data_IF_813529262802
#
_entry.id   IF_813529262802
#
_cell.length_a   1.000
_cell.length_b   1.000
_cell.length_c   1.000
_cell.angle_alpha   90.00
_cell.angle_beta   90.00
_cell.angle_gamma   90.00
#
_symmetry.space_group_name_H-M   'P 1'
#
loop_
_entity.id
_entity.type
_entity.pdbx_description
1 polymer ?
#
# COMPACT_ATOMS: atom_id res chain seq x y z
N UNK A 1 -20.95 -69.83 -1.41
CA UNK A 1 -19.63 -69.73 -2.20
C UNK A 1 -19.28 -68.62 -2.85
N UNK A 2 -19.30 -67.41 -2.36
CA UNK A 2 -18.83 -66.12 -2.78
C UNK A 2 -17.83 -66.08 -4.14
N UNK A 3 -17.84 -66.23 -5.23
CA UNK A 3 -16.13 -66.18 -5.99
C UNK A 3 -16.02 -65.05 -6.13
N UNK A 4 -15.45 -63.99 -5.19
CA UNK A 4 -13.94 -63.00 -5.18
C UNK A 4 -13.54 -63.15 -6.53
N UNK A 5 -13.96 -62.08 -7.93
CA UNK A 5 -13.03 -62.43 -8.77
C UNK A 5 -11.29 -61.77 -8.16
N UNK A 6 -10.49 -62.58 -8.24
CA UNK A 6 -9.02 -62.41 -8.36
C UNK A 6 -8.83 -61.05 -9.63
N UNK A 7 -8.44 -59.77 -9.13
CA UNK A 7 -8.27 -58.51 -10.12
C UNK A 7 -7.57 -59.28 -11.15
N UNK A 8 -7.44 -58.94 -12.42
CA UNK A 8 -6.23 -59.31 -13.62
C UNK A 8 -4.94 -58.76 -13.24
N UNK A 9 -3.92 -58.88 -13.68
CA UNK A 9 -2.55 -58.60 -13.50
C UNK A 9 -2.34 -57.44 -14.44
N UNK A 10 -3.47 -56.62 -15.34
CA UNK A 10 -3.56 -55.84 -16.12
C UNK A 10 -4.56 -54.85 -15.42
N UNK A 11 -5.53 -55.11 -14.68
CA UNK A 11 -6.14 -54.32 -13.22
C UNK A 11 -5.75 -53.50 -12.91
N UNK A 12 -4.79 -53.86 -12.00
CA UNK A 12 -3.19 -53.80 -10.85
C UNK A 12 -2.73 -52.43 -11.53
N UNK A 13 -2.26 -53.67 -12.70
CA UNK A 13 -1.35 -52.45 -13.50
C UNK A 13 -1.95 -51.16 -14.02
N UNK A 14 -2.94 -51.01 -14.43
CA UNK A 14 -3.83 -49.61 -14.55
C UNK A 14 -3.15 -48.76 -13.64
N UNK A 15 -4.65 -49.29 -12.82
CA UNK A 15 -4.72 -48.73 -11.24
C UNK A 15 -3.22 -48.10 -10.67
N UNK A 16 -2.52 -49.18 -10.73
CA UNK A 16 -1.04 -48.28 -10.39
C UNK A 16 -0.46 -47.61 -11.70
N UNK A 17 -0.72 -47.41 -12.31
CA UNK A 17 0.37 -46.37 -13.43
C UNK A 17 -1.24 -44.79 -13.79
N UNK A 18 -2.02 -45.38 -13.31
CA UNK A 18 -3.27 -44.35 -13.01
C UNK A 18 -2.99 -43.23 -11.72
N UNK A 19 -2.72 -43.87 -10.49
CA UNK A 19 -2.31 -43.75 -9.50
C UNK A 19 -1.38 -42.59 -9.31
N UNK A 20 -0.04 -43.37 -10.13
CA UNK A 20 1.69 -42.33 -10.59
C UNK A 20 0.99 -41.01 -11.03
N UNK A 21 -0.26 -40.89 -11.96
CA UNK A 21 -0.24 -40.33 -13.03
C UNK A 21 -0.88 -39.32 -11.83
N UNK A 22 -2.48 -39.48 -11.65
CA UNK A 22 -2.07 -38.21 -10.36
C UNK A 22 -1.74 -38.02 -9.41
N UNK A 23 -0.89 -38.58 -9.25
CA UNK A 23 0.54 -38.29 -8.20
C UNK A 23 1.14 -37.38 -8.97
N UNK A 24 1.87 -37.24 -10.26
CA UNK A 24 2.28 -36.60 -10.70
C UNK A 24 1.77 -35.20 -11.17
N UNK A 25 0.54 -35.44 -11.32
CA UNK A 25 -0.54 -34.36 -11.87
C UNK A 25 -0.28 -33.29 -10.28
N UNK A 26 -0.48 -33.78 -8.96
CA UNK A 26 -0.76 -33.06 -7.73
C UNK A 26 0.60 -32.81 -7.57
N UNK A 27 1.32 -33.42 -7.96
CA UNK A 27 2.83 -32.51 -7.71
C UNK A 27 3.23 -31.69 -8.46
N UNK A 28 2.76 -31.71 -10.07
CA UNK A 28 2.45 -30.41 -10.72
C UNK A 28 2.46 -29.18 -10.08
N UNK A 29 1.31 -29.60 -9.70
CA UNK A 29 0.12 -28.86 -9.70
C UNK A 29 0.25 -27.84 -8.16
N UNK A 30 0.89 -28.60 -6.80
CA UNK A 30 2.26 -28.41 -5.75
C UNK A 30 3.14 -27.99 -6.06
N UNK A 31 3.94 -28.35 -6.72
CA UNK A 31 5.66 -27.69 -7.66
C UNK A 31 5.30 -26.83 -8.18
N UNK A 32 4.20 -26.37 -9.52
CA UNK A 32 4.55 -26.10 -10.53
C UNK A 32 4.23 -24.09 -10.25
N UNK A 33 3.47 -23.69 -9.33
CA UNK A 33 3.97 -22.56 -8.62
C UNK A 33 4.98 -22.13 -8.38
N UNK A 34 5.47 -23.04 -7.58
CA UNK A 34 7.25 -22.52 -6.96
C UNK A 34 8.14 -23.01 -7.92
N UNK A 35 8.55 -23.99 -9.37
CA UNK A 35 9.38 -23.84 -10.05
C UNK A 35 8.52 -22.57 -10.71
N UNK A 36 7.55 -22.26 -10.87
CA UNK A 36 7.34 -21.26 -11.87
C UNK A 36 7.65 -19.74 -11.08
N UNK A 37 7.51 -19.43 -10.08
CA UNK A 37 8.07 -18.61 -9.50
C UNK A 37 9.90 -18.52 -9.27
N UNK A 38 9.98 -19.45 -8.95
CA UNK A 38 12.32 -19.57 -9.09
C UNK A 38 12.36 -19.42 -10.36
N UNK A 39 11.95 -19.92 -11.65
CA UNK A 39 12.31 -19.88 -12.96
C UNK A 39 11.99 -18.38 -13.20
N UNK A 40 10.98 -17.76 -12.69
CA UNK A 40 10.45 -16.38 -13.40
C UNK A 40 11.28 -15.16 -12.49
N UNK A 41 11.98 -15.39 -11.33
CA UNK A 41 12.47 -14.69 -10.67
C UNK A 41 14.12 -15.18 -11.26
N UNK A 42 14.53 -15.93 -11.47
CA UNK A 42 16.17 -16.34 -12.29
C UNK A 42 16.10 -15.77 -13.69
N UNK A 43 14.85 -15.82 -14.66
CA UNK A 43 14.76 -15.21 -15.80
C UNK A 43 14.90 -13.38 -15.58
N UNK A 44 13.82 -13.03 -14.97
CA UNK A 44 13.34 -11.38 -14.49
C UNK A 44 14.95 -11.00 -14.04
N UNK A 45 15.79 -11.81 -13.26
CA UNK A 45 17.32 -11.47 -12.82
C UNK A 45 18.08 -10.89 -13.72
N UNK A 46 18.70 -11.92 -15.25
CA UNK A 46 18.94 -12.45 -15.76
C UNK A 46 18.89 -11.22 -16.82
N UNK A 47 17.36 -11.14 -17.21
CA UNK A 47 17.46 -9.82 -18.11
C UNK A 47 17.81 -8.90 -17.43
N UNK A 48 17.38 -8.47 -16.23
CA UNK A 48 17.62 -7.04 -15.62
C UNK A 48 19.11 -6.60 -15.38
N UNK A 49 19.97 -7.85 -14.82
CA UNK A 49 21.29 -7.93 -14.80
C UNK A 49 21.97 -7.88 -16.27
N UNK A 50 22.06 -8.06 -17.56
CA UNK A 50 22.21 -7.86 -18.80
C UNK A 50 21.82 -6.87 -18.67
N UNK A 51 20.86 -5.88 -18.87
CA UNK A 51 20.25 -4.95 -19.48
C UNK A 51 20.69 -3.55 -17.93
N UNK A 52 20.74 -3.82 -17.37
CA UNK A 52 21.73 -3.04 -16.27
C UNK A 52 23.35 -2.56 -16.93
N UNK A 53 24.58 -4.09 -17.25
CA UNK A 53 25.18 -4.13 -17.34
C UNK A 53 25.50 -3.09 -18.59
N UNK A 54 24.25 -3.05 -19.83
CA UNK A 54 23.97 -2.46 -21.00
C UNK A 54 23.81 -1.06 -20.56
N UNK A 55 22.73 -0.68 -19.58
CA UNK A 55 22.51 1.12 -18.87
C UNK A 55 23.79 1.48 -18.42
N UNK A 56 24.22 0.90 -17.71
CA UNK A 56 25.72 1.34 -16.90
C UNK A 56 26.68 1.29 -17.87
N UNK A 57 26.90 0.93 -19.04
CA UNK A 57 28.17 0.75 -19.94
C UNK A 57 27.88 2.08 -20.74
N UNK A 58 27.02 3.18 -21.07
CA UNK A 58 26.55 4.48 -21.33
C UNK A 58 26.89 5.38 -20.61
N UNK A 59 27.60 6.35 -21.26
CA UNK A 59 27.82 7.41 -20.15
C UNK A 59 26.59 8.48 -19.99
N UNK A 60 26.09 8.78 -18.86
CA UNK A 60 24.98 8.90 -18.43
C UNK A 60 25.28 11.23 -17.95
N UNK A 61 25.92 11.20 -18.50
CA UNK A 61 26.93 12.43 -18.42
C UNK A 61 26.30 13.43 -19.99
N UNK A 62 25.37 13.32 -20.85
CA UNK A 62 24.98 13.88 -22.01
C UNK A 62 23.41 14.57 -21.19
N UNK A 63 23.27 15.71 -20.82
CA UNK A 63 21.69 16.16 -21.08
C UNK A 63 21.11 15.57 -22.49
N UNK A 64 19.93 14.85 -22.33
CA UNK A 64 19.43 14.71 -22.77
C UNK A 64 17.90 15.46 -22.81
N UNK A 65 17.44 16.50 -23.97
CA UNK A 65 16.07 17.01 -24.25
C UNK A 65 14.88 15.89 -24.07
N UNK A 66 14.08 15.89 -23.16
CA UNK A 66 13.47 15.07 -22.87
C UNK A 66 12.37 15.39 -24.05
N UNK A 67 12.21 15.03 -25.23
CA UNK A 67 10.80 15.57 -26.00
C UNK A 67 10.02 14.23 -26.33
N UNK A 68 9.64 13.74 -25.16
CA UNK A 68 8.30 13.02 -24.93
C UNK A 68 7.75 12.78 -23.81
N UNK A 69 6.54 12.95 -23.54
CA UNK A 69 5.62 13.29 -22.21
C UNK A 69 6.32 13.97 -21.07
N UNK A 70 5.13 15.02 -20.57
CA UNK A 70 4.94 15.94 -19.40
C UNK A 70 6.53 15.63 -18.12
N UNK A 71 6.68 15.96 -17.78
CA UNK A 71 8.49 16.80 -16.78
C UNK A 71 7.72 15.63 -15.74
N UNK A 72 8.85 14.66 -14.71
CA UNK A 72 8.62 14.12 -13.95
C UNK A 72 7.74 14.27 -12.89
N UNK A 73 7.56 15.93 -12.49
CA UNK A 73 7.34 16.36 -12.04
C UNK A 73 5.82 16.42 -11.83
N UNK A 74 5.20 16.74 -13.34
CA UNK A 74 3.72 16.56 -13.70
C UNK A 74 3.26 15.71 -13.62
N UNK A 75 3.66 14.50 -13.47
CA UNK A 75 3.27 13.05 -13.64
C UNK A 75 2.98 12.76 -12.01
N UNK A 76 4.19 13.02 -10.89
CA UNK A 76 4.03 12.63 -9.55
C UNK A 76 2.87 14.13 -9.27
N UNK A 77 3.02 14.79 -9.73
CA UNK A 77 1.83 15.88 -9.20
C UNK A 77 0.08 15.53 -9.93
N UNK A 78 0.23 15.38 -11.14
CA UNK A 78 -1.14 14.91 -11.45
C UNK A 78 -1.53 13.60 -10.79
N UNK A 79 -0.73 12.28 -10.44
CA UNK A 79 -0.52 11.42 -9.23
C UNK A 79 -1.38 12.09 -8.06
N UNK A 80 -1.08 13.50 -7.52
CA UNK A 80 -1.52 14.01 -6.31
C UNK A 80 -0.45 14.04 -5.20
N UNK A 81 0.56 13.49 -5.81
CA UNK A 81 2.48 13.54 -5.11
C UNK A 81 3.21 14.62 -5.21
N UNK A 82 3.87 14.60 -4.69
CA UNK A 82 5.27 15.44 -4.96
C UNK A 82 6.46 14.94 -4.29
N UNK A 83 7.97 14.91 -4.65
CA UNK A 83 8.80 14.44 -4.33
C UNK A 83 9.91 15.10 -3.64
N UNK A 84 10.58 14.28 -2.70
CA UNK A 84 11.61 15.56 -2.18
C UNK A 84 13.25 14.78 -1.94
N UNK A 85 13.63 15.58 -2.66
CA UNK A 85 15.53 14.92 -3.20
C UNK A 85 16.56 14.57 -2.16
N UNK A 86 15.97 15.26 -1.44
CA UNK A 86 16.23 15.55 -0.08
C UNK A 86 16.70 14.22 0.99
N UNK A 87 15.00 13.56 0.60
CA UNK A 87 15.08 12.94 1.68
C UNK A 87 14.83 11.45 0.51
N UNK A 88 14.49 11.31 -0.47
CA UNK A 88 14.26 10.53 -1.25
C UNK A 88 12.95 9.53 -0.98
N UNK A 89 12.16 10.88 -0.90
CA UNK A 89 10.22 10.37 -0.91
C UNK A 89 9.43 10.78 -1.45
N UNK A 90 8.61 10.36 -1.87
CA UNK A 90 7.28 10.83 -2.18
C UNK A 90 6.35 10.92 -1.37
N UNK A 91 5.58 11.96 -1.73
CA UNK A 91 4.64 12.03 -0.41
C UNK A 91 3.30 13.10 -0.82
N UNK A 92 1.99 12.80 -0.40
CA UNK A 92 1.39 13.76 -0.39
C UNK A 92 1.00 14.99 -0.63
N UNK A 93 0.44 15.78 -1.32
CA UNK A 93 0.14 17.07 -1.66
C UNK A 93 -0.82 17.60 -0.53
N UNK A 94 -1.05 18.57 -0.26
CA UNK A 94 -2.08 19.31 1.03
C UNK A 94 -3.20 19.17 -0.24
N UNK A 95 -3.14 19.60 -1.45
CA UNK A 95 -4.49 19.21 -2.53
C UNK A 95 -5.00 19.08 -3.45
N UNK A 96 -4.12 17.74 -3.05
CA UNK A 96 -4.02 16.46 -4.32
C UNK A 96 -5.67 16.04 -4.22
N UNK A 97 -6.22 16.08 -5.42
CA UNK A 97 -7.50 15.49 -5.84
C UNK A 97 -8.00 14.25 -5.23
N UNK A 98 -6.96 13.60 -4.18
CA UNK A 98 -7.94 12.36 -3.37
C UNK A 98 -8.52 13.23 -2.38
N UNK A 99 -8.59 14.46 -1.85
CA UNK A 99 -9.01 15.12 -1.22
C UNK A 99 -10.97 15.19 -1.40
N UNK A 100 -11.16 15.35 -2.34
CA UNK A 100 -12.30 15.35 -2.90
C UNK A 100 -13.39 13.87 -3.04
N UNK A 101 -12.36 12.49 -2.98
CA UNK A 101 -13.23 11.37 -2.62
C UNK A 101 -13.41 11.04 -1.44
N UNK A 102 -12.89 11.33 -0.17
CA UNK A 102 -13.51 10.96 0.94
C UNK A 102 -12.62 9.69 1.45
N UNK A 103 -13.15 8.77 2.22
CA UNK A 103 -12.66 7.72 2.54
C UNK A 103 -13.46 6.79 3.48
N UNK A 104 -13.54 5.32 2.88
CA UNK A 104 -14.65 4.15 3.88
C UNK A 104 -13.76 3.09 3.74
N UNK A 105 -14.42 1.94 4.33
CA UNK A 105 -13.66 -0.01 4.97
C UNK A 105 -13.60 -0.19 3.47
N UNK A 106 -14.46 0.27 2.03
CA UNK A 106 -13.79 0.07 0.62
C UNK A 106 -12.76 0.12 0.12
N UNK A 107 -11.92 0.83 0.65
CA UNK A 107 -10.39 1.64 0.10
C UNK A 107 -9.57 0.43 1.16
N UNK A 108 -9.39 -0.29 1.91
CA UNK A 108 -8.80 -1.18 2.63
C UNK A 108 -8.64 -2.29 1.84
N UNK A 109 -10.51 -2.97 1.40
CA UNK A 109 -10.45 -3.72 0.70
C UNK A 109 -9.84 -3.92 -0.74
N UNK A 110 -9.67 -2.77 -1.47
CA UNK A 110 -8.85 -2.78 -2.63
C UNK A 110 -7.75 -2.60 -2.43
N UNK A 111 -7.11 -2.62 -1.26
CA UNK A 111 -5.64 -1.99 -1.67
C UNK A 111 -4.99 -3.54 -1.82
N UNK A 112 -5.50 -4.47 -1.37
CA UNK A 112 -4.09 -6.20 -1.71
C UNK A 112 -4.58 -6.43 -3.31
N UNK A 113 -5.83 -6.90 -3.46
CA UNK A 113 -5.81 -6.88 -4.97
C UNK A 113 -5.41 -5.49 -6.15
N UNK A 114 -4.82 -4.59 -5.78
CA UNK A 114 -4.21 -3.36 -6.58
C UNK A 114 -2.97 -3.38 -6.24
N UNK A 115 -1.96 -4.88 -5.38
CA UNK A 115 -0.74 -4.74 -5.20
C UNK A 115 -0.25 -3.75 -4.09
N UNK A 116 -1.04 -3.32 -3.03
CA UNK A 116 -0.84 -2.68 -1.84
C UNK A 116 -0.89 -3.89 -0.88
N UNK A 117 -0.02 -4.54 -0.26
CA UNK A 117 0.17 -5.38 0.45
C UNK A 117 0.51 -4.89 1.95
N UNK A 118 -0.62 -3.94 3.18
CA UNK A 118 -0.41 -3.04 3.71
C UNK A 118 -1.21 -3.58 5.08
N UNK A 119 -0.69 -2.87 6.06
CA UNK A 119 -1.16 -3.02 7.20
C UNK A 119 -2.13 -1.75 7.26
N UNK A 120 -3.39 -2.14 7.97
CA UNK A 120 -4.39 -0.76 8.55
C UNK A 120 -4.91 -0.95 9.79
N UNK A 121 -5.11 0.26 10.44
CA UNK A 121 -5.40 0.21 11.53
C UNK A 121 -5.95 1.71 11.80
N UNK A 122 -7.56 1.44 11.45
CA UNK A 122 -8.74 2.38 11.45
C UNK A 122 -8.77 2.55 13.01
N UNK A 123 -8.62 3.68 13.62
CA UNK A 123 -9.25 4.42 14.74
C UNK A 123 -10.81 5.35 14.87
N UNK A 124 -11.42 4.80 14.70
CA UNK A 124 -12.89 5.55 14.80
C UNK A 124 -13.71 5.96 16.04
N UNK A 125 -13.86 6.95 16.26
CA UNK A 125 -14.45 7.74 17.69
C UNK A 125 -15.60 9.24 17.31
N UNK A 126 -16.12 9.39 18.13
CA UNK A 126 -17.24 10.65 18.45
C UNK A 126 -16.50 11.68 19.22
N UNK A 127 -16.53 12.63 18.40
CA UNK A 127 -16.25 14.20 19.05
C UNK A 127 -16.88 15.22 18.79
N UNK A 128 -17.57 16.07 19.39
CA UNK A 128 -17.85 17.26 18.66
C UNK A 128 -19.38 17.12 17.72
N UNK A 129 -20.14 16.08 18.13
CA UNK A 129 -21.26 15.95 17.23
C UNK A 129 -20.64 14.90 15.77
N UNK A 130 -19.54 14.72 15.85
CA UNK A 130 -19.26 14.09 14.71
C UNK A 130 -18.66 12.52 14.75
N UNK A 131 -18.85 12.04 13.66
CA UNK A 131 -18.17 10.20 13.80
C UNK A 131 -16.11 10.84 12.99
N UNK A 132 -15.66 10.56 13.60
CA UNK A 132 -14.17 10.35 13.40
C UNK A 132 -13.75 9.54 12.80
N UNK A 133 -12.39 9.24 11.84
CA UNK A 133 -11.70 7.99 11.50
C UNK A 133 -10.54 8.79 11.37
N UNK A 134 -9.61 8.26 12.29
CA UNK A 134 -7.96 8.33 12.01
C UNK A 134 -7.31 7.10 11.31
N UNK A 135 -7.26 7.05 10.90
CA UNK A 135 -6.08 5.79 9.81
C UNK A 135 -4.79 5.68 9.38
N UNK A 136 -4.23 4.73 10.40
CA UNK A 136 -2.76 4.31 9.88
C UNK A 136 -2.50 3.32 9.03
N UNK A 137 -2.08 3.91 7.85
CA UNK A 137 -1.33 2.32 7.07
C UNK A 137 -0.47 1.74 7.09
N UNK A 138 0.59 1.27 6.84
CA UNK A 138 2.04 0.81 6.62
C UNK A 138 2.34 -0.46 5.91
N UNK A 139 3.45 -0.90 5.16
CA UNK A 139 3.43 -1.51 4.06
C UNK A 139 4.23 -1.66 2.52
N UNK A 140 3.78 -2.55 1.88
CA UNK A 140 4.09 -1.98 0.82
C UNK A 140 2.98 -1.57 -0.15
N UNK A 141 3.40 -0.43 -0.56
CA UNK A 141 2.62 0.09 -2.10
C UNK A 141 3.27 0.11 -3.13
N UNK A 142 2.93 -1.28 -3.84
CA UNK A 142 3.15 -1.71 -5.43
C UNK A 142 4.86 -1.37 -4.79
N UNK A 143 5.80 -0.38 -6.03
CA UNK A 143 6.96 -0.54 -6.08
C UNK A 143 7.83 0.77 -4.70
N UNK A 144 7.08 1.28 -3.82
CA UNK A 144 7.29 1.72 -2.65
C UNK A 144 6.80 0.99 -1.66
N UNK A 145 8.01 1.49 -0.52
CA UNK A 145 7.55 1.05 1.05
C UNK A 145 6.99 2.26 1.74
N UNK A 146 6.36 2.04 2.29
CA UNK A 146 5.61 3.43 3.09
C UNK A 146 4.81 3.73 4.23
N UNK A 147 4.20 4.89 4.59
CA UNK A 147 3.40 4.82 5.90
C UNK A 147 2.29 5.84 5.67
N UNK A 148 1.03 6.00 5.72
CA UNK A 148 0.53 7.21 5.97
C UNK A 148 -0.49 7.60 7.32
N UNK A 149 -0.53 8.48 7.72
CA UNK A 149 -2.06 8.86 8.57
C UNK A 149 -2.79 9.79 8.06
N UNK A 150 -3.88 9.03 8.10
CA UNK A 150 -5.45 10.06 7.44
C UNK A 150 -6.31 10.51 8.80
N UNK A 151 -6.70 11.58 8.05
CA UNK A 151 -7.49 12.09 9.48
C UNK A 151 -9.19 12.14 8.31
N UNK A 152 -10.27 11.72 8.96
CA UNK A 152 -11.38 11.86 8.19
C UNK A 152 -12.46 11.98 9.50
N UNK A 153 -13.63 12.86 8.68
CA UNK A 153 -15.33 12.88 9.84
C UNK A 153 -16.20 12.88 8.74
N UNK A 154 -17.70 12.72 9.45
CA UNK A 154 -18.61 12.36 8.59
C UNK A 154 -19.80 13.16 10.25
N UNK A 155 -20.38 13.71 9.32
CA UNK A 155 -21.97 13.63 10.09
C UNK A 155 -23.06 13.00 9.73
N UNK A 156 -22.69 12.05 8.40
CA UNK A 156 -23.56 11.28 7.83
C UNK A 156 -23.93 9.70 8.55
N UNK A 157 -25.14 9.60 8.59
CA UNK A 157 -25.66 7.89 9.45
C UNK A 157 -24.58 7.20 7.94
N UNK A 158 -24.73 5.80 8.90
CA UNK A 158 -24.11 4.32 7.80
C UNK A 158 -25.07 4.42 6.43
N UNK A 159 -24.31 4.23 5.32
CA UNK A 159 -24.50 4.07 4.23
C UNK A 159 -24.77 2.93 4.04
N UNK A 160 -25.93 2.04 3.35
CA UNK A 160 -26.09 0.88 3.56
C UNK A 160 -26.70 0.79 1.91
N UNK A 161 -25.83 0.10 1.38
CA UNK A 161 -25.42 -0.22 -0.54
C UNK A 161 -25.80 -1.33 -1.08
N UNK A 162 -26.25 -2.31 -0.38
CA UNK A 162 -26.46 -4.26 -0.72
C UNK A 162 -25.57 -4.59 -1.46
N UNK A 163 -24.75 -5.51 -1.50
CA UNK A 163 -23.60 -6.17 -2.10
C UNK A 163 -22.35 -5.28 -2.06
N UNK A 164 -22.00 -3.85 -2.12
CA UNK A 164 -21.00 -3.14 -2.39
C UNK A 164 -20.43 -2.24 -1.42
N UNK A 165 -21.25 -1.79 -0.49
CA UNK A 165 -20.84 -0.92 0.99
C UNK A 165 -22.01 -0.83 1.94
N UNK A 166 -21.73 -0.97 3.25
CA UNK A 166 -21.98 -1.07 4.29
C UNK A 166 -21.18 -0.80 5.48
N UNK A 167 -21.40 0.46 6.22
CA UNK A 167 -21.20 1.93 6.72
C UNK A 167 -20.28 3.17 6.97
N UNK A 168 -19.95 4.01 7.46
CA UNK A 168 -19.68 5.01 7.31
C UNK A 168 -19.06 5.17 6.65
N UNK A 169 -19.47 6.62 5.06
CA UNK A 169 -18.61 7.16 4.79
C UNK A 169 -18.13 8.40 5.35
N UNK A 170 -16.92 9.21 5.44
CA UNK A 170 -15.96 9.85 5.74
C UNK A 170 -15.68 10.82 4.77
N UNK A 171 -15.74 12.23 5.13
CA UNK A 171 -14.92 13.26 4.29
C UNK A 171 -13.43 13.89 4.86
N UNK A 172 -12.86 14.16 4.26
CA UNK A 172 -10.95 13.89 4.44
C UNK A 172 -11.53 15.77 4.92
N UNK A 173 -10.68 15.76 6.09
CA UNK A 173 -10.59 16.91 7.39
C UNK A 173 -10.53 17.68 6.64
N UNK A 174 -11.71 18.61 6.40
CA UNK A 174 -11.50 20.25 6.16
C UNK A 174 -9.96 21.36 6.38
N UNK A 175 -9.54 21.89 6.14
CA UNK A 175 -8.57 23.07 6.31
C UNK A 175 -8.75 23.45 7.59
N UNK A 176 -9.79 23.21 8.34
CA UNK A 176 -10.03 23.93 10.17
C UNK A 176 -9.92 22.37 10.90
N UNK A 177 -10.28 21.74 10.29
CA UNK A 177 -10.05 19.98 10.94
C UNK A 177 -8.63 19.13 10.66
N UNK A 178 -7.89 19.63 9.86
CA UNK A 178 -6.29 19.36 9.66
C UNK A 178 -5.62 19.10 11.01
N UNK A 179 -4.56 18.09 11.89
CA UNK A 179 -4.00 17.68 12.96
C UNK A 179 -2.53 18.26 12.51
N UNK A 180 -1.90 18.55 13.31
CA UNK A 180 -0.49 18.46 13.88
C UNK A 180 0.12 16.91 13.83
N UNK A 181 0.32 16.26 12.41
CA UNK A 181 0.93 14.70 12.22
C UNK A 181 2.74 14.65 12.57
N UNK A 182 3.37 14.21 12.96
CA UNK A 182 4.16 13.34 12.71
C UNK A 182 4.35 11.88 12.73
N UNK A 183 5.20 11.02 11.46
CA UNK A 183 6.07 9.83 12.10
C UNK A 183 7.09 9.40 11.60
N UNK A 184 7.40 8.74 12.44
CA UNK A 184 8.87 7.40 12.08
C UNK A 184 8.42 6.02 11.54
N UNK A 185 8.69 5.84 10.46
CA UNK A 185 8.59 4.52 9.91
C UNK A 185 9.99 3.88 10.47
N UNK A 186 10.23 2.47 10.51
CA UNK A 186 11.09 1.59 10.52
C UNK A 186 10.78 0.82 10.05
N UNK A 187 12.31 -0.12 9.69
CA UNK A 187 12.43 -1.32 9.04
C UNK A 187 13.45 -2.11 9.78
N UNK A 188 12.65 -2.92 10.46
CA UNK A 188 14.04 -4.29 11.30
C UNK A 188 14.37 -3.14 12.37
N UNK A 189 13.47 -2.30 12.79
CA UNK A 189 14.25 -1.45 13.90
C UNK A 189 14.68 -0.18 13.40
N UNK A 190 15.56 -0.21 12.02
CA UNK A 190 16.16 1.13 12.04
C UNK A 190 15.14 1.97 10.99
N UNK A 191 15.65 2.93 11.47
CA UNK A 191 14.91 4.13 10.60
C UNK A 191 14.66 4.51 9.27
N UNK A 192 13.36 4.23 8.59
CA UNK A 192 13.26 4.09 7.21
C UNK A 192 12.88 5.53 6.39
N UNK A 193 12.19 6.08 7.14
CA UNK A 193 11.70 7.12 7.13
C UNK A 193 10.31 8.27 7.77
N UNK A 194 11.41 9.95 7.99
CA UNK A 194 10.64 10.89 8.81
C UNK A 194 9.64 11.91 8.19
N UNK A 195 8.65 11.80 8.92
CA UNK A 195 7.68 13.24 8.27
C UNK A 195 7.02 13.66 9.22
N UNK A 196 6.32 15.29 9.21
CA UNK A 196 5.89 16.31 9.85
C UNK A 196 5.09 17.07 8.83
N UNK A 197 3.90 17.08 9.22
CA UNK A 197 2.91 18.34 9.10
C UNK A 197 1.79 18.67 9.34
N UNK A 198 1.49 19.52 9.40
CA UNK A 198 -0.29 20.06 9.58
C UNK A 198 -1.18 19.26 8.37
N UNK A 199 -1.66 18.12 8.37
CA UNK A 199 -2.06 17.80 7.56
C UNK A 199 -3.50 16.80 7.49
N UNK A 200 -4.24 16.60 6.43
CA UNK A 200 -5.33 15.64 6.40
C UNK A 200 -4.87 14.11 6.09
N UNK A 201 -3.90 13.90 5.22
CA UNK A 201 -3.24 12.89 4.91
C UNK A 201 -1.69 13.14 4.65
N UNK A 202 -1.43 12.26 5.86
CA UNK A 202 0.21 12.69 5.95
C UNK A 202 0.78 11.15 5.62
N UNK A 203 1.26 11.35 4.15
CA UNK A 203 1.94 10.41 3.66
C UNK A 203 4.02 10.34 3.30
N UNK A 204 4.31 9.15 3.53
CA UNK A 204 5.75 8.98 2.92
C UNK A 204 6.12 7.67 1.99
N UNK A 205 6.41 7.42 0.87
CA UNK A 205 7.01 6.67 0.48
C UNK A 205 8.39 6.44 -0.65
N UNK A 206 8.92 5.49 -0.24
CA UNK A 206 10.46 5.49 -0.51
C UNK A 206 10.37 4.21 -1.82
N UNK A 207 10.91 4.54 -2.92
CA UNK A 207 10.63 4.24 -3.89
C UNK A 207 11.68 2.75 -4.00
N UNK A 208 11.43 1.67 -4.04
CA UNK A 208 12.49 0.54 -5.11
C UNK A 208 12.99 -0.21 -3.40
N UNK A 209 12.02 0.00 -2.29
CA UNK A 209 12.41 -0.50 -1.62
C UNK A 209 11.49 -1.03 -0.66
N UNK A 210 11.87 -2.73 -0.98
CA UNK A 210 11.16 -3.81 -0.42
C UNK A 210 10.53 -4.00 0.73
N UNK A 211 9.53 -4.53 1.16
CA UNK A 211 9.33 -4.30 3.04
C UNK A 211 8.25 -5.47 2.72
N UNK A 212 8.27 -6.58 3.55
CA UNK A 212 6.93 -7.36 4.47
C UNK A 212 6.67 -6.33 5.51
N UNK A 213 4.89 -6.23 5.42
CA UNK A 213 4.42 -5.05 6.67
C UNK A 213 5.25 -6.04 8.32
N UNK A 214 5.10 -7.07 8.15
CA UNK A 214 5.81 -7.45 9.79
C UNK A 214 7.34 -7.44 9.76
N UNK A 215 7.93 -6.45 9.15
CA UNK A 215 9.01 -5.59 8.53
C UNK A 215 8.95 -4.62 9.78
N UNK A 216 8.19 -4.13 9.30
CA UNK A 216 7.73 -2.68 9.78
C UNK A 216 6.85 -1.88 10.88
N UNK A 217 7.39 -1.05 11.25
CA UNK A 217 7.01 -0.59 12.94
C UNK A 217 7.09 1.04 12.68
N UNK A 218 5.72 1.64 13.09
CA UNK A 218 5.65 2.97 13.06
C UNK A 218 5.38 3.75 14.76
N UNK A 219 6.29 5.22 14.40
CA UNK A 219 5.60 5.42 15.49
C UNK A 219 4.86 6.77 14.97
N UNK A 220 3.53 6.76 15.89
CA UNK A 220 2.62 7.63 15.46
C UNK A 220 2.40 9.07 16.50
N UNK A 221 2.25 10.73 15.99
CA UNK A 221 2.08 11.41 16.89
C UNK A 221 1.06 12.47 16.71
N UNK A 222 0.08 12.97 16.79
CA UNK A 222 -0.70 13.33 17.11
C UNK A 222 -1.12 14.41 17.97
N UNK A 223 -1.39 15.81 17.54
CA UNK A 223 -1.76 16.88 18.32
C UNK A 223 -3.12 16.66 17.81
N UNK A 224 -4.19 16.98 19.16
CA UNK A 224 -5.67 17.25 19.10
C UNK A 224 -5.85 18.27 19.25
N UNK A 225 -6.90 18.79 18.54
CA UNK A 225 -7.35 20.59 18.61
C UNK A 225 -7.78 20.50 20.38
N UNK A 226 -8.09 19.60 21.35
CA UNK A 226 -8.70 19.87 22.44
C UNK A 226 -8.01 18.59 23.28
N UNK A 227 -8.29 18.72 24.63
CA UNK A 227 -8.16 17.68 25.54
C UNK A 227 -9.08 16.88 25.57
N UNK A 228 -10.74 17.54 25.41
CA UNK A 228 -11.61 15.89 24.62
C UNK A 228 -11.61 15.60 23.64
N UNK A 229 -11.25 16.36 22.82
CA UNK A 229 -10.94 15.18 21.28
C UNK A 229 -9.42 14.34 21.82
N UNK A 230 -9.05 14.87 22.47
CA UNK A 230 -7.61 13.22 22.43
C UNK A 230 -8.39 12.38 23.45
N UNK A 231 -9.11 12.95 24.78
CA UNK A 231 -9.91 11.97 25.24
C UNK A 231 -10.73 10.56 24.60
N UNK A 232 -11.56 11.23 23.38
CA UNK A 232 -12.22 10.76 22.68
C UNK A 232 -11.57 9.52 21.64
N UNK A 233 -10.34 10.12 21.15
CA UNK A 233 -9.59 8.73 20.41
C UNK A 233 -8.93 7.90 21.33
N UNK A 234 -8.51 8.47 22.60
CA UNK A 234 -7.57 7.42 23.56
C UNK A 234 -8.90 6.38 23.82
N UNK A 235 -9.80 6.96 24.35
CA UNK A 235 -11.20 6.18 24.56
C UNK A 235 -11.02 5.08 23.40
N UNK A 236 -11.11 4.93 22.33
CA UNK A 236 -11.37 4.19 21.09
C UNK A 236 -10.15 3.39 20.87
N UNK A 237 -8.69 4.32 21.09
CA UNK A 237 -7.43 3.52 20.60
C UNK A 237 -7.27 2.47 22.18
N UNK A 238 -7.60 2.46 23.18
CA UNK A 238 -7.74 1.30 24.37
C UNK A 238 -9.07 0.48 23.90
N UNK A 239 -10.05 0.52 22.68
CA UNK A 239 -11.48 -0.53 22.71
C UNK A 239 -10.74 -0.99 21.49
N UNK A 240 -9.99 -0.55 20.49
CA UNK A 240 -8.96 -0.96 19.65
C UNK A 240 -8.38 -2.51 20.49
N UNK A 241 -7.65 -2.36 20.76
CA UNK A 241 -6.63 -3.39 22.25
C UNK A 241 -5.49 -2.40 22.17
N UNK A 242 -5.17 -1.43 22.07
CA UNK A 242 -3.73 -0.76 22.56
C UNK A 242 -3.79 -0.79 24.02
N UNK A 243 -2.46 -0.82 24.46
CA UNK A 243 -2.32 -1.38 25.81
C UNK A 243 -1.25 0.57 26.67
N UNK A 244 -1.55 0.39 27.29
CA UNK A 244 -0.50 1.89 28.32
C UNK A 244 0.63 2.07 27.71
N UNK A 245 1.67 0.78 27.22
CA UNK A 245 2.85 0.58 26.93
C UNK A 245 3.24 0.88 25.85
N UNK A 246 2.10 1.10 24.74
CA UNK A 246 2.01 1.48 23.38
C UNK A 246 1.85 2.92 23.44
N UNK A 247 1.62 3.46 24.25
CA UNK A 247 1.09 5.07 23.40
C UNK A 247 1.50 5.93 25.38
N UNK A 248 1.69 7.08 24.27
CA UNK A 248 1.80 8.36 25.37
C UNK A 248 0.99 9.70 25.53
N UNK A 249 0.72 9.85 26.38
CA UNK A 249 0.06 11.39 26.14
C UNK A 249 0.92 12.65 26.66
N UNK A 250 0.76 13.49 26.02
CA UNK A 250 1.41 14.84 26.66
C UNK A 250 0.47 16.22 26.27
N UNK A 251 0.16 16.42 26.89
CA UNK A 251 -1.19 17.91 26.38
C UNK A 251 -2.11 17.10 25.63
N UNK A 252 -2.31 17.87 24.43
CA UNK A 252 -3.20 17.17 23.55
C UNK A 252 -2.39 16.22 22.52
N UNK A 253 -1.34 16.24 22.79
CA UNK A 253 -1.00 15.19 21.78
C UNK A 253 -0.48 13.61 22.60
N UNK A 254 -0.73 12.71 21.58
CA UNK A 254 -0.63 11.32 21.97
C UNK A 254 0.32 10.86 20.90
N UNK A 255 1.62 10.10 21.24
CA UNK A 255 2.30 9.04 20.43
C UNK A 255 1.92 7.63 20.70
N UNK A 256 1.86 7.34 19.81
CA UNK A 256 1.72 5.44 19.40
C UNK A 256 2.57 4.75 18.95
N UNK A 257 2.96 4.23 19.42
CA UNK A 257 3.83 3.08 18.81
C UNK A 257 2.96 1.70 17.75
N UNK A 258 2.97 1.56 16.67
CA UNK A 258 2.33 1.15 16.22
C UNK A 258 2.95 -0.09 15.11
N UNK A 259 3.20 -0.95 15.96
CA UNK A 259 4.08 -2.28 15.76
C UNK A 259 3.05 -3.32 14.79
N UNK A 260 1.92 -3.85 15.69
CA UNK A 260 1.36 -4.48 15.11
C UNK A 260 -0.28 -4.53 14.73
N UNK A 261 -1.16 -4.42 13.60
CA UNK A 261 -2.72 -4.48 13.36
C UNK A 261 -3.07 -4.88 14.80
N UNK A 262 -3.98 -4.00 15.89
CA UNK A 262 -4.65 -4.20 17.03
C UNK A 262 -6.33 -4.94 16.40
N UNK A 263 -6.48 -3.80 15.27
CA UNK A 263 -7.63 -3.91 14.54
C UNK A 263 -8.01 -5.13 13.06
N UNK A 264 -9.04 -5.69 12.79
CA UNK A 264 -9.14 -6.44 11.84
C UNK A 264 -8.45 -5.78 10.40
N UNK A 265 -7.74 -6.99 9.94
CA UNK A 265 -6.97 -6.46 8.17
C UNK A 265 -8.43 -6.77 7.39
N UNK A 266 -8.17 -6.31 6.27
CA UNK A 266 -9.00 -5.96 5.12
C UNK A 266 -9.22 -7.99 4.85
N UNK A 267 -10.96 -8.05 4.58
CA UNK A 267 -10.75 -9.56 3.94
C UNK A 267 -10.38 -10.14 2.83
N UNK A 268 -9.63 -9.05 1.83
CA UNK A 268 -8.69 -9.01 1.03
C UNK A 268 -7.32 -9.52 1.62
N UNK A 269 -6.97 -9.36 2.45
CA UNK A 269 -5.88 -9.95 2.70
C UNK A 269 -5.43 -11.09 3.05
N UNK A 270 -5.07 -12.00 2.53
CA UNK A 270 -4.66 -13.62 2.44
C UNK A 270 -3.32 -14.11 2.90
N UNK A 271 -3.15 -14.70 3.66
CA UNK A 271 -1.53 -15.42 3.68
C UNK A 271 -0.55 -15.93 2.25
N UNK A 272 -1.62 -16.61 1.51
CA UNK A 272 -1.15 -17.07 0.10
C UNK A 272 -1.44 -15.44 -0.83
N UNK A 273 -2.40 -14.52 -1.12
CA UNK A 273 -2.29 -13.94 -1.91
C UNK A 273 -1.18 -12.90 -1.76
N UNK A 274 -1.10 -12.62 -0.51
CA UNK A 274 0.01 -11.73 0.17
C UNK A 274 1.55 -12.12 -0.10
N UNK A 275 1.60 -13.66 -0.14
CA UNK A 275 2.66 -13.96 -0.07
C UNK A 275 3.80 -13.99 -1.99
N UNK A 276 2.08 -14.47 -2.74
CA UNK A 276 2.41 -14.04 -3.81
C UNK A 276 2.45 -12.91 -4.54
N UNK A 277 1.87 -11.80 -4.01
CA UNK A 277 1.99 -10.52 -4.49
C UNK A 277 3.55 -9.75 -3.77
N UNK A 278 3.87 -9.92 -2.36
CA UNK A 278 5.33 -9.41 -1.96
C UNK A 278 6.25 -10.06 -2.74
N UNK A 279 5.96 -11.32 -3.46
CA UNK A 279 7.18 -12.34 -4.20
C UNK A 279 7.46 -10.90 -5.39
N UNK A 280 6.83 -10.94 -5.72
CA UNK A 280 6.79 -9.80 -7.30
C UNK A 280 7.07 -8.88 -7.52
N UNK A 281 6.28 -8.10 -6.14
CA UNK A 281 6.45 -6.80 -5.50
C UNK A 281 8.65 -6.49 -5.39
N UNK A 282 8.87 -7.61 -4.68
CA UNK A 282 10.03 -7.95 -3.95
C UNK A 282 10.98 -7.96 -5.65
N UNK A 283 10.40 -8.79 -6.56
CA UNK A 283 11.58 -9.14 -7.82
C UNK A 283 11.45 -7.42 -8.41
N UNK A 284 10.08 -6.93 -9.02
CA UNK A 284 10.38 -5.40 -9.33
C UNK A 284 11.53 -4.85 -8.11
N UNK A 285 11.59 -4.48 -7.01
CA UNK A 285 11.83 -3.24 -6.30
C UNK A 285 13.70 -4.26 -6.43
N UNK A 286 13.72 -5.21 -6.92
CA UNK A 286 15.15 -6.01 -6.78
C UNK A 286 15.91 -5.56 -8.29
N UNK A 287 15.36 -5.61 -9.08
CA UNK A 287 15.06 -4.64 -10.74
C UNK A 287 15.40 -3.37 -10.72
N UNK A 288 14.47 -2.81 -9.61
CA UNK A 288 14.86 -1.35 -9.33
C UNK A 288 16.23 -0.98 -8.78
N UNK A 289 16.22 -1.25 -7.73
CA UNK A 289 17.63 -1.26 -7.33
C UNK A 289 19.07 -2.12 -8.01
N UNK A 290 18.77 -3.04 -9.15
CA UNK A 290 19.92 -3.61 -9.25
C UNK A 290 20.27 -2.05 -10.73
N UNK A 291 18.97 -1.97 -12.04
CA UNK A 291 19.11 -1.11 -12.55
C UNK A 291 19.53 0.44 -12.07
N UNK A 292 19.17 1.28 -10.74
CA UNK A 292 19.53 2.45 -10.58
C UNK A 292 20.89 2.00 -9.44
N UNK A 293 21.35 1.57 -9.46
CA UNK A 293 22.68 1.33 -8.54
C UNK A 293 23.77 2.34 -8.79
N UNK A 294 24.19 2.90 -8.24
CA UNK A 294 25.07 3.92 -8.64
C UNK A 294 24.46 5.48 -9.10
N UNK A 295 23.42 5.73 -9.03
CA UNK A 295 22.58 6.73 -9.62
C UNK A 295 22.44 7.23 -8.37
N UNK A 296 22.40 8.58 -8.37
CA UNK A 296 21.91 9.34 -7.13
C UNK A 296 20.81 10.34 -7.45
N UNK A 297 20.61 11.21 -8.64
CA UNK A 297 19.54 11.89 -8.73
C UNK A 297 18.05 10.82 -9.32
N UNK A 298 16.93 11.14 -8.85
CA UNK A 298 15.56 11.01 -9.47
C UNK A 298 15.71 10.34 -11.24
N UNK A 299 16.16 11.11 -11.66
CA UNK A 299 16.21 11.57 -12.84
C UNK A 299 16.87 10.71 -13.92
N UNK A 300 17.95 10.24 -13.39
CA UNK A 300 19.41 9.18 -13.99
C UNK A 300 18.73 8.32 -13.55
N UNK A 301 17.96 7.75 -12.12
CA UNK A 301 17.16 6.71 -11.91
C UNK A 301 16.31 6.38 -12.86
N UNK A 302 15.66 7.03 -12.70
CA UNK A 302 14.29 6.68 -14.22
C UNK A 302 14.85 6.38 -15.44
N UNK A 303 15.80 7.02 -15.83
CA UNK A 303 16.47 6.71 -16.83
C UNK A 303 17.00 5.62 -17.24
N UNK A 304 17.38 5.34 -16.54
CA UNK A 304 18.34 3.78 -15.89
C UNK A 304 17.58 2.78 -16.11
N UNK A 305 16.03 3.04 -15.42
CA UNK A 305 14.89 1.96 -15.42
C UNK A 305 14.26 2.64 -16.87
N UNK A 306 13.83 3.57 -17.51
CA UNK A 306 13.04 3.52 -18.70
C UNK A 306 14.07 2.59 -19.79
N UNK A 307 15.14 2.71 -19.78
CA UNK A 307 16.10 1.75 -20.74
C UNK A 307 16.53 0.11 -20.41
N UNK A 308 16.48 -0.10 -19.11
CA UNK A 308 16.35 -1.49 -18.80
C UNK A 308 15.43 -1.89 -18.26
N UNK A 309 14.22 -1.48 -18.27
CA UNK A 309 12.94 -2.31 -18.11
C UNK A 309 12.11 -0.60 -18.25
N UNK A 310 11.44 -0.86 -19.44
CA UNK A 310 10.48 -0.06 -19.92
C UNK A 310 9.05 -0.62 -19.17
N UNK A 311 8.68 -1.82 -18.59
CA UNK A 311 7.44 -2.45 -18.14
C UNK A 311 7.37 -1.83 -16.77
N UNK A 312 8.68 -2.21 -15.87
CA UNK A 312 9.19 -1.51 -14.73
C UNK A 312 8.86 -0.18 -14.42
N UNK A 313 9.35 0.51 -15.45
CA UNK A 313 8.98 2.06 -15.73
C UNK A 313 7.54 2.77 -15.28
N UNK A 314 6.61 1.68 -16.00
CA UNK A 314 5.45 1.90 -16.10
C UNK A 314 4.66 1.99 -15.00
N UNK A 315 5.49 1.28 -14.00
CA UNK A 315 4.92 0.38 -12.69
C UNK A 315 5.50 1.67 -11.76
N UNK A 316 6.45 1.96 -11.78
CA UNK A 316 6.69 3.36 -10.85
C UNK A 316 5.99 4.30 -10.64
N UNK A 317 4.89 4.88 -11.34
CA UNK A 317 4.20 6.31 -11.31
C UNK A 317 2.90 5.56 -10.56
N UNK A 318 2.89 4.10 -10.21
CA UNK A 318 1.37 3.58 -10.29
C UNK A 318 1.63 3.68 -8.19
N UNK A 319 2.27 5.36 -7.93
CA UNK A 319 2.46 5.18 -6.38
C UNK A 319 1.26 4.58 -5.55
N UNK A 320 1.09 3.72 -4.63
CA UNK A 320 -0.38 3.61 -3.95
C UNK A 320 -1.22 3.26 -4.82
N UNK A 321 -1.10 3.04 -5.81
CA UNK A 321 -2.47 2.98 -7.39
C UNK A 321 -3.37 3.88 -6.94
N UNK A 322 -3.74 4.64 -6.95
CA UNK A 322 -4.38 5.84 -5.78
C UNK A 322 -5.32 6.13 -6.65
N UNK A 323 -5.46 6.42 -8.16
CA UNK A 323 -6.81 6.42 -8.92
C UNK A 323 -7.60 5.13 -9.10
N UNK A 324 -6.99 3.62 -9.15
CA UNK A 324 -7.33 2.39 -9.11
C UNK A 324 -8.47 2.35 -7.51
N UNK A 325 -7.99 2.56 -6.40
CA UNK A 325 -8.26 2.83 -5.44
C UNK A 325 -9.76 3.62 -5.04
N UNK A 326 -9.20 4.39 -5.46
CA UNK A 326 -10.59 5.63 -5.42
C UNK A 326 -11.41 5.78 -7.13
N UNK A 327 -11.33 4.58 -7.74
CA UNK A 327 -12.53 4.04 -8.63
C UNK A 327 -13.16 3.24 -7.68
N UNK A 328 -13.14 2.45 -6.43
CA UNK A 328 -14.31 2.12 -5.40
C UNK A 328 -15.46 3.71 -5.18
N UNK A 329 -14.76 4.73 -5.06
CA UNK A 329 -15.54 5.94 -5.45
C UNK A 329 -16.62 6.23 -6.19
N UNK A 330 -16.35 5.80 -7.36
CA UNK A 330 -17.50 5.72 -8.52
C UNK A 330 -18.73 4.91 -8.35
N UNK A 331 -18.29 3.98 -7.37
CA UNK A 331 -19.38 3.30 -7.49
C UNK A 331 -20.45 3.10 -6.10
N UNK A 332 -19.80 4.20 -5.51
CA UNK A 332 -20.90 4.75 -4.14
C UNK A 332 -20.83 6.24 -4.38
N UNK A 333 -20.67 7.30 -5.35
CA UNK A 333 -20.89 8.36 -5.11
C UNK A 333 -21.92 8.77 -5.73
N UNK A 334 -22.78 7.79 -6.79
CA UNK A 334 -24.05 8.11 -6.82
C UNK A 334 -25.43 7.95 -5.67
N UNK A 335 -24.91 7.80 -4.39
CA UNK A 335 -25.42 7.37 -2.77
C UNK A 335 -25.17 8.14 -2.32
N UNK A 336 -23.84 9.24 -2.49
CA UNK A 336 -23.69 10.34 -1.98
C UNK A 336 -23.98 11.67 -2.25
N UNK A 337 -25.23 11.81 -1.71
CA UNK A 337 -26.14 13.05 -1.89
C UNK A 337 -24.66 14.29 -2.47
N UNK A 338 -24.21 14.60 -3.06
CA UNK A 338 -23.20 15.75 -3.02
C UNK A 338 -23.91 17.13 -3.41
N UNK A 339 -24.40 17.89 -2.03
CA UNK A 339 -23.77 19.17 -1.97
C UNK A 339 -22.13 19.29 -2.18
N UNK A 340 -21.65 19.76 -2.78
CA UNK A 340 -20.01 19.93 -2.55
C UNK A 340 -20.35 21.29 -2.19
N UNK A 341 -20.29 21.15 -0.61
CA UNK A 341 -20.25 22.95 -0.03
C UNK A 341 -18.91 23.09 -0.65
N UNK A 342 -18.72 24.39 -1.60
CA UNK A 342 -18.28 24.85 -1.83
C UNK A 342 -16.86 25.53 -0.53
N UNK A 343 -17.18 25.70 -0.15
CA UNK A 343 -15.97 26.01 1.15
C UNK A 343 -14.80 25.54 1.70
N UNK A 344 -15.05 24.03 1.20
CA UNK A 344 -14.37 23.14 1.22
C UNK A 344 -13.09 22.87 0.35
N UNK A 345 -13.59 23.53 -0.19
CA UNK A 345 -12.68 24.04 -1.70
C UNK A 345 -11.70 25.28 -1.86
N UNK A 346 -12.37 26.13 -0.59
CA UNK A 346 -11.82 27.85 -1.33
C UNK A 346 -10.15 27.59 -0.16
N UNK A 347 -9.61 27.74 -1.10
CA UNK A 347 -7.56 28.00 -0.71
C UNK A 347 -7.25 27.94 0.73
#
# INVERSE_FOLDING_TARGET
MLIIPLLTNDIVSFNLWFSIFLIAIFVAALAGPIFYEHISSWLSYKLAARRYYLAARKDYTQERDDDAGGTIDELIGTAGYAYSPKNDIFFSTMYAWQRSMGYCRLYDEAAAPLGMIIDSEPIRFSYGGRRWLIEFWKGQYGMTTGCEIGVYSSTWPDLNIPGVFDGTFYYCASNRDRLYMAFVLYKNGEKLITRKAKHWWLTAFKLGEYSEPSELSMDVYISFKSRGMRDAFLKSLLKAGYTEEEFEVRKTTVAIHYDKPHTRQPYTRSAATDKLMLAQLKRNCDVYQTLTNGFTSMKDKMNAVKEGSPELYAEMFKIGKTASIFSMFDKIKNYLNFDIDDSQLLK
#
